data_IF_743918900075
#
_entry.id   IF_743918900075
#
_cell.length_a   1.000
_cell.length_b   1.000
_cell.length_c   1.000
_cell.angle_alpha   90.00
_cell.angle_beta   90.00
_cell.angle_gamma   90.00
#
_symmetry.space_group_name_H-M   'P 1'
#
loop_
_entity.id
_entity.type
_entity.pdbx_description
1 polymer ?
#
# COMPACT_ATOMS: atom_id res chain seq x y z
N UNK A 1 6.69 34.63 -11.94
CA UNK A 1 7.43 33.27 -11.02
C UNK A 1 7.13 32.00 -11.65
N UNK A 2 8.04 31.13 -11.34
CA UNK A 2 7.62 29.45 -12.34
C UNK A 2 6.95 29.31 -11.45
N UNK A 3 6.22 28.17 -11.31
CA UNK A 3 5.59 27.35 -10.59
C UNK A 3 6.66 26.16 -10.67
N UNK A 4 6.41 25.74 -9.38
CA UNK A 4 6.85 24.43 -9.11
C UNK A 4 5.99 23.60 -9.08
N UNK A 5 6.72 21.98 -9.72
CA UNK A 5 5.28 20.96 -10.16
C UNK A 5 6.05 19.89 -9.18
N UNK A 6 5.47 19.14 -8.06
CA UNK A 6 5.86 17.93 -7.87
C UNK A 6 5.30 16.54 -7.99
N UNK A 7 5.55 15.53 -8.29
CA UNK A 7 4.56 14.06 -7.97
C UNK A 7 4.94 13.42 -6.95
N UNK A 8 3.74 13.32 -6.26
CA UNK A 8 3.79 11.80 -5.30
C UNK A 8 2.71 10.62 -5.49
N UNK A 9 4.06 9.70 -5.65
CA UNK A 9 3.52 8.33 -6.22
C UNK A 9 3.39 7.60 -4.53
N UNK A 10 2.47 7.10 -4.38
CA UNK A 10 1.50 6.46 -3.23
C UNK A 10 1.45 4.98 -3.52
N UNK A 11 2.55 4.51 -2.71
CA UNK A 11 2.80 3.07 -2.54
C UNK A 11 2.39 2.21 -3.54
N UNK A 12 3.28 2.66 -4.49
CA UNK A 12 3.81 1.69 -5.44
C UNK A 12 4.51 0.93 -5.43
N UNK A 13 3.85 -0.43 -4.74
CA UNK A 13 4.87 -1.78 -4.42
C UNK A 13 3.87 -2.98 -4.89
N UNK A 14 4.73 -3.81 -4.91
CA UNK A 14 4.79 -4.86 -6.14
C UNK A 14 3.38 -5.66 -5.53
N UNK A 15 2.98 -6.01 -4.26
CA UNK A 15 1.87 -6.25 -3.40
C UNK A 15 0.75 -5.65 -3.71
N UNK A 16 0.27 -3.83 -4.59
CA UNK A 16 -0.75 -3.78 -4.81
C UNK A 16 -0.72 -3.62 -6.16
N UNK A 17 0.63 -3.32 -6.75
CA UNK A 17 0.70 -3.45 -8.13
C UNK A 17 0.84 -4.57 -9.45
N UNK A 18 1.54 -5.24 -9.04
CA UNK A 18 1.38 -6.24 -9.51
C UNK A 18 0.26 -7.45 -9.36
N UNK A 19 -0.44 -8.21 -10.81
CA UNK A 19 -1.16 -8.97 -10.44
C UNK A 19 -0.79 -10.22 -9.80
N UNK A 20 0.59 -10.57 -9.61
CA UNK A 20 0.56 -11.50 -8.46
C UNK A 20 1.13 -10.88 -7.20
N UNK A 21 0.41 -9.83 -6.65
CA UNK A 21 0.98 -8.84 -5.50
C UNK A 21 -0.18 -9.71 -4.47
N UNK A 22 0.51 -9.46 -3.45
CA UNK A 22 -0.63 -10.10 -1.81
C UNK A 22 -1.89 -9.47 -1.80
N UNK A 23 -1.78 -8.06 -2.12
CA UNK A 23 -3.34 -7.17 -2.17
C UNK A 23 -3.31 -6.36 -3.28
N UNK A 24 -3.64 -6.93 -4.24
CA UNK A 24 -3.63 -6.53 -5.90
C UNK A 24 -4.63 -5.45 -5.84
N UNK A 25 -4.65 -4.24 -6.65
CA UNK A 25 -5.33 -3.54 -6.83
C UNK A 25 -5.93 -3.25 -8.73
N UNK A 26 -6.99 -3.87 -8.67
CA UNK A 26 -7.22 -4.24 -9.91
C UNK A 26 -7.45 -2.82 -10.83
N UNK A 27 -6.50 -3.22 -11.96
CA UNK A 27 -5.86 -2.17 -13.13
C UNK A 27 -4.63 -1.73 -13.07
N UNK A 28 -3.87 -1.27 -11.46
CA UNK A 28 -2.98 -0.84 -11.00
C UNK A 28 -1.61 -1.12 -11.64
N UNK A 29 -1.77 -2.31 -12.43
CA UNK A 29 -0.68 -2.42 -13.27
C UNK A 29 -0.59 -1.80 -15.01
N UNK A 30 -1.62 -1.36 -15.31
CA UNK A 30 -1.99 -0.53 -15.79
C UNK A 30 -1.52 0.99 -15.59
N UNK A 31 -2.03 1.18 -14.51
CA UNK A 31 -1.23 2.93 -13.85
C UNK A 31 -0.43 3.04 -13.82
N UNK A 32 0.43 2.10 -13.76
CA UNK A 32 1.84 2.39 -13.45
C UNK A 32 2.62 2.32 -14.48
N UNK A 33 2.12 1.81 -15.86
CA UNK A 33 2.20 1.77 -17.08
C UNK A 33 2.44 3.30 -17.79
N UNK A 34 1.06 3.65 -17.15
CA UNK A 34 0.45 5.65 -17.60
C UNK A 34 1.38 6.50 -16.90
N UNK A 35 1.97 6.02 -15.80
CA UNK A 35 2.29 7.21 -14.71
C UNK A 35 3.72 6.85 -15.13
N UNK A 36 5.01 5.94 -15.49
CA UNK A 36 5.96 5.57 -16.22
C UNK A 36 5.83 6.29 -17.48
N UNK A 37 4.66 6.56 -18.86
CA UNK A 37 4.80 7.33 -19.59
C UNK A 37 4.96 8.80 -19.65
N UNK A 38 3.83 9.10 -18.29
CA UNK A 38 3.34 10.51 -18.48
C UNK A 38 4.98 11.05 -17.06
N UNK A 39 6.06 10.43 -16.67
CA UNK A 39 7.16 10.56 -15.87
C UNK A 39 8.19 11.32 -17.30
N UNK A 40 8.22 10.10 -18.12
CA UNK A 40 9.17 10.13 -19.51
C UNK A 40 8.85 10.95 -20.28
N UNK A 41 7.54 11.37 -20.16
CA UNK A 41 6.86 12.44 -21.37
C UNK A 41 7.38 13.80 -20.98
N UNK A 42 7.20 14.21 -19.69
CA UNK A 42 7.18 15.47 -19.23
C UNK A 42 7.99 15.54 -18.20
N UNK A 43 8.78 14.51 -17.67
CA UNK A 43 10.10 14.33 -16.61
C UNK A 43 10.60 16.03 -16.68
N UNK A 44 10.71 16.89 -17.88
CA UNK A 44 11.71 18.28 -18.01
C UNK A 44 10.97 19.50 -17.44
N UNK A 45 9.63 18.72 -17.06
CA UNK A 45 8.74 20.13 -16.37
C UNK A 45 8.44 19.26 -14.96
N UNK A 46 8.78 18.51 -14.26
CA UNK A 46 8.77 18.14 -13.30
C UNK A 46 9.93 18.34 -12.37
N UNK A 47 9.75 19.35 -10.76
CA UNK A 47 10.93 19.63 -10.41
C UNK A 47 10.77 18.48 -8.96
N UNK A 48 9.91 18.09 -9.13
CA UNK A 48 9.81 17.03 -7.12
C UNK A 48 9.41 15.62 -7.72
N UNK A 49 10.36 14.94 -7.28
CA UNK A 49 8.92 13.24 -7.43
C UNK A 49 9.46 12.62 -5.85
N UNK A 50 8.28 12.18 -5.17
CA UNK A 50 8.60 11.76 -3.97
C UNK A 50 7.57 10.18 -4.27
N UNK A 51 8.00 9.53 -3.62
CA UNK A 51 7.62 8.13 -3.41
C UNK A 51 6.95 7.60 -2.14
N UNK A 52 5.74 7.82 -1.46
CA UNK A 52 5.56 6.78 -0.64
C UNK A 52 5.32 5.12 -0.06
N UNK A 53 5.98 4.24 0.77
CA UNK A 53 6.37 2.83 0.66
C UNK A 53 5.46 2.28 2.26
N UNK A 54 4.34 1.62 2.04
CA UNK A 54 4.33 0.56 3.30
C UNK A 54 5.40 -0.30 3.74
N UNK A 55 5.97 0.05 4.83
CA UNK A 55 7.05 -0.44 5.29
C UNK A 55 6.91 -1.32 6.52
N UNK A 56 6.23 -2.51 6.73
CA UNK A 56 5.87 -3.14 7.84
C UNK A 56 6.81 -4.16 8.76
N UNK A 57 6.50 -4.11 9.55
CA UNK A 57 7.69 -5.27 10.04
C UNK A 57 6.84 -6.55 10.35
N UNK A 58 7.44 -7.75 10.53
CA UNK A 58 6.75 -9.07 10.61
C UNK A 58 5.86 -9.59 11.33
N UNK A 59 5.66 -8.81 12.23
CA UNK A 59 4.92 -8.74 13.20
C UNK A 59 4.01 -7.03 13.60
N UNK A 60 3.07 -6.80 12.65
CA UNK A 60 2.30 -5.48 12.30
C UNK A 60 0.98 -5.58 12.84
N UNK A 61 0.19 -4.66 13.52
CA UNK A 61 -0.95 -5.23 14.17
C UNK A 61 -2.01 -5.05 12.62
N UNK A 62 -1.88 -4.79 11.72
CA UNK A 62 -2.92 -5.31 10.93
C UNK A 62 -2.61 -6.51 10.21
N UNK A 63 -2.00 -7.10 10.51
CA UNK A 63 -1.89 -8.30 9.81
C UNK A 63 -2.41 -9.64 10.55
N UNK A 64 -2.79 -10.78 10.14
CA UNK A 64 -3.80 -11.84 11.02
C UNK A 64 -2.51 -12.10 12.44
N UNK A 65 -1.10 -12.62 11.92
CA UNK A 65 0.03 -12.61 12.55
C UNK A 65 0.62 -12.17 13.58
N UNK A 66 -0.27 -10.76 14.12
CA UNK A 66 -0.41 -10.43 15.08
C UNK A 66 -1.58 -10.24 16.36
N UNK A 67 -2.37 -11.39 15.57
CA UNK A 67 -3.77 -11.44 16.45
C UNK A 67 -3.68 -13.21 16.71
N UNK A 68 -4.58 -13.50 17.50
CA UNK A 68 -5.10 -14.70 18.24
C UNK A 68 -6.35 -14.64 18.70
N UNK A 69 -7.15 -15.86 18.44
CA UNK A 69 -8.27 -16.40 18.89
C UNK A 69 -8.43 -17.00 20.55
N UNK A 70 -9.28 -17.30 21.08
CA UNK A 70 -9.52 -17.80 22.47
C UNK A 70 -8.75 -19.37 21.75
N UNK A 71 -8.92 -19.84 20.73
CA UNK A 71 -8.20 -21.79 20.55
C UNK A 71 -6.74 -20.95 20.30
N UNK A 72 -5.53 -19.62 20.24
CA UNK A 72 -4.45 -19.70 19.94
C UNK A 72 -4.18 -19.65 18.48
N UNK A 73 -5.31 -19.59 17.28
CA UNK A 73 -5.17 -19.85 15.40
C UNK A 73 -5.27 -18.18 15.62
N UNK A 74 -4.48 -17.67 14.11
CA UNK A 74 -4.88 -16.39 14.03
C UNK A 74 -6.38 -15.76 13.04
N UNK A 75 -6.90 -14.89 13.09
CA UNK A 75 -8.06 -14.53 12.85
C UNK A 75 -8.20 -14.94 11.00
N UNK A 76 -9.09 -14.90 10.39
CA UNK A 76 -9.49 -15.28 8.60
C UNK A 76 -9.37 -14.19 8.40
N UNK A 77 -8.67 -13.81 7.11
CA UNK A 77 -8.43 -12.39 6.27
C UNK A 77 -9.47 -11.75 6.64
N UNK A 78 -9.05 -10.49 6.31
CA UNK A 78 -10.36 -9.09 6.36
C UNK A 78 -11.11 -9.10 7.65
N UNK A 79 -11.04 -9.62 8.71
CA UNK A 79 -11.63 -10.13 10.03
C UNK A 79 -11.73 -8.66 10.61
N UNK A 80 -12.82 -7.96 10.62
CA UNK A 80 -12.93 -6.40 11.56
C UNK A 80 -12.35 -7.09 12.97
N UNK A 81 -11.48 -6.68 13.88
CA UNK A 81 -11.66 -6.58 15.23
C UNK A 81 -11.83 -4.82 15.85
N UNK A 82 -12.66 -5.26 16.76
CA UNK A 82 -13.33 -3.82 17.46
C UNK A 82 -12.44 -3.82 18.60
N UNK A 83 -12.15 -2.74 19.44
CA UNK A 83 -11.88 -2.44 20.80
C UNK A 83 -12.38 -3.38 22.04
N UNK A 84 -13.89 -3.47 21.73
CA UNK A 84 -14.70 -4.62 22.89
C UNK A 84 -13.93 -5.86 22.55
N UNK A 85 -14.30 -6.34 21.67
CA UNK A 85 -13.01 -7.61 21.30
C UNK A 85 -11.63 -7.69 22.16
N UNK A 86 -11.03 -7.31 21.49
CA UNK A 86 -9.17 -6.90 22.44
C UNK A 86 -9.59 -6.56 24.00
N UNK A 87 -10.45 -5.79 23.99
CA UNK A 87 -11.00 -5.71 26.08
C UNK A 87 -11.33 -7.15 26.42
N UNK A 88 -12.14 -7.50 25.24
CA UNK A 88 -12.39 -8.69 26.20
C UNK A 88 -11.40 -10.18 25.92
N UNK A 89 -10.77 -10.07 25.13
CA UNK A 89 -9.61 -10.76 25.14
C UNK A 89 -10.10 -11.85 24.55
#
# INVERSE_FOLDING_TARGET
MKLRTAILGIDIQNDFTLPSGALFVNGADGDVRRMASFLEEYGSRIDYVALTVDSHQPIHIANQSYWRDEEGYPPPLFTIITADEVEAG
#
